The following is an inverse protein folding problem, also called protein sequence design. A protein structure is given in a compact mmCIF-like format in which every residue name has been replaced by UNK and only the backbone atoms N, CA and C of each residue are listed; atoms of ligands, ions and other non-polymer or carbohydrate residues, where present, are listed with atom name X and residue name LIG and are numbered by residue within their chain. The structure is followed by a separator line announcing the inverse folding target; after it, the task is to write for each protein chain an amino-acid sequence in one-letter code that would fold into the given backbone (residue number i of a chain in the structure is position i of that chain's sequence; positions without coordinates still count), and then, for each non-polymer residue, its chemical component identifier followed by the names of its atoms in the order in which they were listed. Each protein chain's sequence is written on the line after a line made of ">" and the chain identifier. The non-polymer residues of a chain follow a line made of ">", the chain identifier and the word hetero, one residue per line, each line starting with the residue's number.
data_IF_406232148364
#
_entry.id   IF_406232148364
#
_cell.length_a   1.000
_cell.length_b   1.000
_cell.length_c   1.000
_cell.angle_alpha   90.00
_cell.angle_beta   90.00
_cell.angle_gamma   90.00
#
_symmetry.space_group_name_H-M   'P 1'
#
loop_
_entity.id
_entity.type
_entity.pdbx_description
1 polymer ?
#
# COMPACT_ATOMS: atom_id res chain seq x y z
N UNK A 1 -6.44 -8.30 26.73
CA UNK A 1 -5.01 -8.05 25.98
C UNK A 1 -5.66 -8.05 24.49
N UNK A 2 -5.61 -7.00 23.57
CA UNK A 2 -6.35 -7.32 22.42
C UNK A 2 -5.32 -7.33 21.19
N UNK A 3 -5.09 -8.35 20.52
CA UNK A 3 -4.37 -8.54 19.69
C UNK A 3 -4.32 -7.28 18.96
N UNK A 4 -2.99 -6.63 18.44
CA UNK A 4 -2.71 -4.93 17.95
C UNK A 4 -3.47 -5.44 15.92
N UNK A 5 -3.79 -4.57 15.76
CA UNK A 5 -4.66 -4.62 14.41
C UNK A 5 -3.12 -4.65 13.25
N UNK A 6 -3.70 -5.82 12.14
CA UNK A 6 -2.35 -6.14 11.30
C UNK A 6 -2.58 -5.14 9.86
N UNK A 7 -1.31 -4.28 9.92
CA UNK A 7 -1.72 -3.69 8.54
C UNK A 7 -0.45 -4.15 7.43
N UNK A 8 -1.30 -4.57 6.27
CA UNK A 8 -0.46 -5.18 5.21
C UNK A 8 0.36 -3.50 4.16
N UNK A 9 1.53 -4.01 4.03
CA UNK A 9 2.17 -3.10 2.93
C UNK A 9 3.12 -3.87 2.01
N UNK A 10 2.15 -2.99 0.48
CA UNK A 10 2.93 -3.77 -0.53
C UNK A 10 2.95 -3.01 -1.59
N UNK A 11 4.65 -2.55 -1.17
CA UNK A 11 6.00 -0.74 -1.73
C UNK A 11 5.63 -1.27 -3.31
N UNK A 12 5.86 -2.69 -4.17
CA UNK A 12 5.75 -2.78 -5.60
C UNK A 12 6.54 -3.77 -5.52
N UNK A 13 7.04 -4.10 -6.70
CA UNK A 13 7.48 -5.35 -7.73
C UNK A 13 9.00 -4.84 -8.22
N UNK A 14 9.67 -3.95 -8.26
CA UNK A 14 10.31 -3.17 -8.87
C UNK A 14 11.03 -2.53 -7.68
N UNK A 15 12.23 -2.77 -7.70
CA UNK A 15 13.34 -2.12 -6.83
C UNK A 15 12.90 -0.35 -6.73
N UNK A 16 13.27 0.41 -8.19
CA UNK A 16 12.70 1.86 -8.05
C UNK A 16 11.77 2.34 -7.28
N UNK A 17 10.55 1.59 -7.38
CA UNK A 17 8.97 1.35 -7.01
C UNK A 17 9.18 1.51 -5.27
N UNK A 18 9.46 0.59 -5.45
CA UNK A 18 9.88 -0.21 -3.56
C UNK A 18 10.42 0.81 -3.09
N UNK A 19 11.65 1.31 -3.32
CA UNK A 19 12.72 2.24 -2.54
C UNK A 19 11.85 3.90 -2.63
N UNK A 20 10.92 4.46 -3.71
CA UNK A 20 10.37 5.46 -3.61
C UNK A 20 9.22 5.63 -2.73
N UNK A 21 8.26 4.44 -2.86
CA UNK A 21 6.99 4.14 -1.89
C UNK A 21 7.11 4.10 -0.51
N UNK A 22 8.55 2.99 -0.06
CA UNK A 22 8.87 2.67 1.11
C UNK A 22 8.63 4.06 1.97
N UNK A 23 9.33 5.06 1.66
CA UNK A 23 9.15 6.23 2.29
C UNK A 23 8.47 6.37 2.21
N UNK A 24 6.90 7.22 1.73
CA UNK A 24 5.98 7.47 1.92
C UNK A 24 5.22 6.39 2.72
N UNK A 25 5.06 4.99 2.78
CA UNK A 25 4.13 4.13 3.41
C UNK A 25 5.22 4.07 4.41
N UNK A 26 6.20 4.29 5.16
CA UNK A 26 6.53 4.45 6.32
C UNK A 26 6.41 5.14 6.98
N UNK A 27 6.08 7.03 6.46
CA UNK A 27 5.73 7.95 6.86
C UNK A 27 3.91 8.07 7.53
N UNK A 28 2.57 6.90 6.66
CA UNK A 28 1.88 6.73 6.45
C UNK A 28 2.13 5.98 7.90
N UNK A 29 2.78 4.80 7.94
CA UNK A 29 2.67 4.07 9.32
C UNK A 29 2.99 4.66 10.40
N UNK A 30 3.94 5.81 10.52
CA UNK A 30 4.03 6.24 11.64
C UNK A 30 2.60 7.13 11.98
N UNK A 31 2.40 7.69 11.09
CA UNK A 31 1.28 8.35 11.64
C UNK A 31 0.32 7.59 12.07
N UNK A 32 0.15 6.45 11.23
CA UNK A 32 -1.09 5.80 12.35
C UNK A 32 -0.78 5.23 13.59
N UNK A 33 0.63 4.31 13.62
CA UNK A 33 0.98 4.25 14.74
C UNK A 33 0.71 5.79 15.82
N UNK A 34 0.86 6.48 15.60
CA UNK A 34 0.71 7.60 16.58
C UNK A 34 -0.63 7.62 16.94
N UNK A 35 -1.87 7.67 16.16
CA UNK A 35 -2.98 7.77 16.09
C UNK A 35 -3.83 6.52 16.51
N UNK A 36 -3.95 5.33 16.49
CA UNK A 36 -4.38 4.19 16.37
C UNK A 36 -3.68 2.79 17.95
N UNK A 37 -2.40 3.73 17.90
CA UNK A 37 -1.59 2.90 18.85
C UNK A 37 -0.52 1.52 18.51
N UNK A 38 -0.58 0.75 18.96
CA UNK A 38 -0.19 -0.84 18.71
C UNK A 38 -0.56 -1.09 17.35
N UNK A 39 0.66 -1.68 16.46
CA UNK A 39 0.16 -2.07 15.03
C UNK A 39 0.99 -3.24 14.32
N UNK A 40 0.62 -3.96 14.16
CA UNK A 40 1.73 -4.95 13.59
C UNK A 40 1.66 -4.49 11.93
N UNK A 41 2.70 -4.37 11.55
CA UNK A 41 2.86 -4.48 10.20
C UNK A 41 3.84 -5.51 9.12
N UNK A 42 3.23 -5.97 7.96
CA UNK A 42 3.66 -6.98 7.56
C UNK A 42 3.88 -7.09 6.13
N UNK A 43 5.25 -6.82 5.37
CA UNK A 43 5.22 -6.44 3.82
C UNK A 43 5.47 -7.58 3.20
N UNK A 44 4.78 -8.34 2.65
CA UNK A 44 5.07 -9.61 1.44
C UNK A 44 5.89 -9.27 0.34
N UNK A 45 6.85 -9.49 0.55
CA UNK A 45 8.10 -9.59 -1.00
C UNK A 45 8.08 -10.91 -1.51
N UNK A 46 8.65 -10.75 -2.86
CA UNK A 46 9.17 -11.97 -3.88
C UNK A 46 10.59 -12.22 -3.21
N UNK A 47 11.19 -13.48 -3.10
CA UNK A 47 12.00 -13.60 -2.57
C UNK A 47 13.51 -12.60 -3.34
N UNK A 48 13.29 -12.56 -4.13
CA UNK A 48 14.29 -11.85 -4.69
C UNK A 48 14.84 -10.04 -4.48
N UNK A 49 13.45 -10.23 -4.02
CA UNK A 49 13.23 -8.31 -3.48
C UNK A 49 13.89 -8.17 -2.10
N UNK A 50 13.29 -9.50 -1.38
CA UNK A 50 13.48 -9.23 0.06
C UNK A 50 14.30 -8.43 0.97
N UNK A 51 15.88 -8.50 0.36
CA UNK A 51 16.69 -7.60 0.97
C UNK A 51 16.94 -6.23 0.42
N UNK A 52 16.28 -6.07 -0.80
CA UNK A 52 15.40 -4.61 -0.92
C UNK A 52 14.57 -3.79 -0.29
N UNK A 53 13.27 -5.14 0.01
CA UNK A 53 12.27 -4.66 1.01
C UNK A 53 12.76 -4.68 2.30
N UNK A 54 13.66 -5.52 3.21
CA UNK A 54 14.22 -5.10 4.51
C UNK A 54 14.74 -4.36 4.53
N UNK A 55 15.19 -3.46 3.58
CA UNK A 55 16.67 -2.56 3.44
C UNK A 55 15.49 -0.93 3.36
N UNK A 56 14.50 -1.10 2.57
CA UNK A 56 13.79 -0.05 2.39
C UNK A 56 12.57 0.32 4.05
N UNK A 57 12.72 -0.80 4.48
CA UNK A 57 11.48 -0.68 5.38
C UNK A 57 12.64 -0.27 7.06
N UNK A 58 13.80 -0.80 6.67
CA UNK A 58 14.38 -0.82 8.04
C UNK A 58 14.58 0.58 8.71
N UNK A 59 14.36 2.13 8.25
CA UNK A 59 14.10 2.84 8.91
C UNK A 59 12.45 3.52 9.08
N UNK A 60 11.70 2.26 9.09
CA UNK A 60 10.00 2.81 9.61
C UNK A 60 10.15 2.77 11.13
N UNK A 61 8.88 4.31 11.83
CA UNK A 61 9.08 4.30 13.14
C UNK A 61 8.41 2.82 13.43
N UNK A 62 7.66 1.90 12.87
CA UNK A 62 7.11 0.78 13.23
C UNK A 62 7.96 -0.32 12.37
N UNK A 63 8.75 -1.53 13.09
CA UNK A 63 9.25 -2.54 13.20
C UNK A 63 8.55 -3.40 11.82
N UNK A 64 8.61 -3.49 10.49
CA UNK A 64 7.73 -4.33 9.95
C UNK A 64 8.50 -5.60 9.69
N UNK A 65 7.33 -7.18 10.07
CA UNK A 65 7.90 -8.19 9.19
C UNK A 65 7.68 -8.16 8.04
N UNK A 66 8.65 -8.16 7.00
CA UNK A 66 9.06 -8.55 6.09
C UNK A 66 8.73 -10.66 5.54
N UNK A 67 7.65 -10.67 4.83
CA UNK A 67 7.53 -12.28 4.72
C UNK A 67 7.81 -12.58 3.03
N UNK A 68 8.87 -13.53 2.85
CA UNK A 68 8.68 -13.74 1.62
C UNK A 68 8.44 -15.79 1.31
N UNK A 69 7.36 -16.36 2.24
CA UNK A 69 6.62 -17.80 2.04
C UNK A 69 5.51 -17.13 1.66
N UNK A 70 4.76 -17.90 0.65
CA UNK A 70 3.59 -17.96 0.31
C UNK A 70 2.38 -17.91 1.59
N UNK A 71 2.60 -19.31 2.11
CA UNK A 71 1.82 -19.31 3.17
C UNK A 71 1.61 -18.24 4.35
N UNK A 72 3.08 -17.69 4.45
CA UNK A 72 2.43 -16.39 5.65
C UNK A 72 1.99 -15.11 5.21
N UNK A 73 2.38 -14.67 3.37
CA UNK A 73 1.48 -13.95 3.37
C UNK A 73 -0.06 -13.91 3.31
N UNK A 74 -0.63 -15.88 2.53
CA UNK A 74 -1.86 -15.83 2.47
C UNK A 74 -1.87 -15.81 4.49
N UNK A 75 -1.52 -15.90 5.23
CA UNK A 75 -1.94 -16.06 6.59
C UNK A 75 -2.17 -14.22 6.91
N UNK A 76 -1.27 -13.58 6.54
CA UNK A 76 -0.90 -11.94 6.77
C UNK A 76 -2.70 -10.99 6.04
N UNK A 77 -2.71 -12.08 4.78
CA UNK A 77 -3.93 -11.50 4.09
C UNK A 77 -5.24 -11.91 4.89
N UNK A 78 -5.53 -12.82 5.53
CA UNK A 78 -6.93 -13.88 6.02
C UNK A 78 -6.36 -12.56 7.58
N UNK A 79 -5.47 -12.36 8.25
CA UNK A 79 -5.86 -11.30 9.28
C UNK A 79 -6.03 -9.69 9.29
N UNK A 80 -5.33 -9.08 7.91
CA UNK A 80 -5.23 -7.77 7.46
C UNK A 80 -6.41 -6.97 7.96
N UNK A 81 -6.26 -6.27 8.49
CA UNK A 81 -7.19 -5.18 8.69
C UNK A 81 -7.54 -4.24 7.42
N UNK A 82 -6.26 -3.85 7.16
CA UNK A 82 -6.20 -2.96 6.43
C UNK A 82 -4.83 -3.01 5.50
N UNK A 83 -4.73 -2.30 4.35
CA UNK A 83 -3.66 -2.53 3.06
C UNK A 83 -3.46 -1.12 2.60
N UNK A 84 -1.83 -0.73 2.47
CA UNK A 84 -1.31 0.17 1.94
C UNK A 84 -0.71 -0.47 0.91
N UNK A 85 -0.92 -0.31 -0.51
CA UNK A 85 -0.50 -0.63 -1.88
C UNK A 85 0.10 0.06 -3.24
N UNK A 86 0.76 -0.33 -3.55
CA UNK A 86 0.99 0.57 -5.32
C UNK A 86 -0.34 -0.12 -6.09
N UNK A 87 -0.24 1.42 -6.55
CA UNK A 87 -1.38 0.75 -7.98
C UNK A 87 -0.62 -0.61 -8.67
N UNK A 88 -1.41 -1.49 -9.31
CA UNK A 88 -0.85 -2.61 -9.39
C UNK A 88 -1.40 -3.68 -9.55
N UNK A 89 -1.35 -5.10 -9.53
CA UNK A 89 -2.22 -6.06 -9.31
C UNK A 89 -2.20 -6.93 -8.02
N UNK A 90 -1.45 -6.16 -6.59
CA UNK A 90 -1.36 -6.26 -5.88
C UNK A 90 -3.13 -6.02 -5.15
N UNK A 91 -3.65 -4.63 -5.69
CA UNK A 91 -4.92 -4.33 -5.17
C UNK A 91 -5.57 -5.26 -5.81
N UNK A 92 -5.75 -6.12 -6.84
CA UNK A 92 -6.58 -7.10 -7.12
C UNK A 92 -6.76 -8.09 -6.12
N UNK A 93 -5.35 -8.39 -5.84
CA UNK A 93 -5.27 -9.90 -4.94
C UNK A 93 -5.94 -9.16 -3.36
N UNK A 94 -5.68 -8.07 -3.24
CA UNK A 94 -6.33 -7.62 -1.81
C UNK A 94 -8.04 -7.26 -1.67
N UNK A 95 -8.52 -7.11 -3.37
CA UNK A 95 -9.73 -7.01 -3.54
C UNK A 95 -10.68 -8.39 -3.28
N UNK A 96 -10.22 -9.63 -3.63
CA UNK A 96 -10.36 -10.81 -3.93
C UNK A 96 -10.30 -11.04 -2.45
N UNK A 97 -9.49 -10.68 -1.52
CA UNK A 97 -9.49 -11.17 -0.16
C UNK A 97 -10.20 -10.36 0.42
N UNK A 98 -11.11 -9.48 0.38
CA UNK A 98 -11.58 -8.40 1.20
C UNK A 98 -11.29 -7.52 2.09
N UNK A 99 -10.25 -6.90 1.80
CA UNK A 99 -9.19 -6.12 2.48
C UNK A 99 -9.22 -5.22 2.22
N UNK A 100 -9.90 -4.11 3.47
CA UNK A 100 -10.00 -2.53 2.89
C UNK A 100 -8.57 -1.93 2.87
N UNK A 101 -8.78 -1.18 1.46
CA UNK A 101 -7.25 -0.99 1.18
C UNK A 101 -6.72 0.88 0.74
N UNK A 102 -5.72 0.96 0.37
CA UNK A 102 -5.71 2.49 0.14
C UNK A 102 -4.20 2.16 -0.93
N UNK A 103 -4.62 2.65 -1.92
CA UNK A 103 -4.22 2.45 -3.05
C UNK A 103 -3.10 3.71 -3.07
N UNK A 104 -1.55 3.63 -3.18
CA UNK A 104 -1.02 4.79 -3.76
C UNK A 104 -0.39 4.57 -4.77
N UNK A 105 0.27 5.68 -5.36
CA UNK A 105 0.94 5.33 -6.93
C UNK A 105 2.06 7.20 -7.19
N UNK A 106 2.96 7.00 -7.29
CA UNK A 106 4.23 8.19 -7.61
C UNK A 106 5.01 7.95 -8.61
N UNK A 107 4.27 8.51 -9.63
CA UNK A 107 5.13 8.61 -11.20
C UNK A 107 6.31 9.68 -11.22
N UNK A 108 6.91 9.01 -12.26
CA UNK A 108 8.11 10.27 -12.38
C UNK A 108 7.93 11.41 -13.48
N UNK A 109 8.19 12.25 -12.99
CA UNK A 109 8.11 13.79 -13.73
C UNK A 109 7.64 13.88 -15.05
N UNK A 110 7.97 13.16 -15.84
CA UNK A 110 8.16 12.87 -17.64
C UNK A 110 7.05 12.12 -18.04
N UNK A 111 6.28 11.40 -16.66
CA UNK A 111 5.08 10.58 -16.95
C UNK A 111 3.66 11.09 -16.68
N UNK A 112 3.83 12.37 -15.74
CA UNK A 112 3.17 13.03 -15.62
C UNK A 112 2.31 14.22 -16.68
N UNK A 113 3.11 14.01 -17.87
CA UNK A 113 2.46 14.53 -18.81
C UNK A 113 1.31 13.37 -19.68
N UNK A 114 1.46 12.09 -19.94
CA UNK A 114 0.71 10.84 -20.18
C UNK A 114 -0.42 10.68 -19.03
N UNK A 115 -0.03 11.21 -18.09
CA UNK A 115 -1.47 10.96 -17.12
C UNK A 115 -2.08 11.72 -17.07
N UNK A 116 -2.31 13.19 -17.44
CA UNK A 116 -3.43 14.33 -17.98
C UNK A 116 -4.16 13.39 -19.25
N UNK A 117 -3.77 12.87 -20.00
CA UNK A 117 -4.79 12.64 -21.33
C UNK A 117 -5.05 11.35 -20.88
N UNK A 118 -5.13 9.98 -19.93
CA UNK A 118 -5.65 9.36 -18.73
C UNK A 118 -6.23 9.75 -17.59
N UNK A 119 -6.39 10.77 -17.27
CA UNK A 119 -7.82 11.36 -16.39
C UNK A 119 -9.12 11.68 -17.26
N UNK A 120 -9.91 10.56 -17.72
CA UNK A 120 -10.91 10.34 -18.58
C UNK A 120 -11.58 9.30 -17.67
N UNK A 121 -11.10 9.00 -17.08
CA UNK A 121 -11.61 7.28 -16.37
C UNK A 121 -12.00 7.81 -15.09
N UNK A 122 -13.23 7.74 -14.59
CA UNK A 122 -13.49 7.68 -13.10
C UNK A 122 -12.50 7.48 -11.80
N UNK A 123 -11.68 6.58 -11.95
CA UNK A 123 -11.35 6.04 -11.06
C UNK A 123 -9.34 5.10 -11.88
N UNK A 124 -8.51 5.62 -11.15
CA UNK A 124 -7.39 4.53 -11.84
C UNK A 124 -6.87 2.92 -11.01
N UNK A 125 -8.04 2.75 -10.30
CA UNK A 125 -7.84 1.77 -9.24
C UNK A 125 -8.47 0.67 -10.13
N UNK A 126 -8.27 -0.36 -10.55
CA UNK A 126 -9.35 -1.22 -11.33
C UNK A 126 -10.56 -1.74 -10.73
N UNK A 127 -10.09 -1.96 -9.08
CA UNK A 127 -11.48 -2.51 -8.38
C UNK A 127 -12.82 -1.40 -8.51
N UNK A 128 -12.34 -0.20 -8.37
CA UNK A 128 -13.33 0.62 -8.77
C UNK A 128 -14.04 1.08 -9.98
N UNK A 129 -12.65 0.72 -11.34
CA UNK A 129 -13.58 0.64 -12.75
C UNK A 129 -14.21 -0.87 -12.58
N UNK A 130 -13.92 -1.73 -11.93
CA UNK A 130 -14.65 -3.48 -12.38
C UNK A 130 -15.83 -3.22 -11.15
N UNK A 131 -15.84 -2.51 -10.30
CA UNK A 131 -17.19 -2.01 -9.02
C UNK A 131 -18.34 -1.21 -9.97
N UNK A 132 -17.90 -0.02 -10.86
CA UNK A 132 -19.00 1.37 -11.11
C UNK A 132 -18.66 2.31 -9.59
N UNK A 133 -18.19 2.00 -8.78
CA UNK A 133 -17.94 3.00 -8.02
C UNK A 133 -16.80 3.29 -6.90
N UNK A 134 -16.76 4.23 -6.62
CA UNK A 134 -15.36 4.73 -5.79
C UNK A 134 -15.40 3.45 -4.18
N UNK A 135 -15.42 2.43 -4.39
CA UNK A 135 -15.50 1.78 -3.29
C UNK A 135 -14.39 2.01 -2.44
N UNK A 136 -12.97 1.91 -3.09
CA UNK A 136 -11.61 1.95 -2.92
C UNK A 136 -10.95 3.74 -2.35
N UNK A 137 -10.69 4.16 -1.71
CA UNK A 137 -10.83 5.22 -1.35
C UNK A 137 -9.47 5.64 -2.46
N UNK A 138 -9.55 6.89 -3.14
CA UNK A 138 -7.87 6.95 -4.07
C UNK A 138 -6.99 8.26 -4.07
N UNK A 139 -6.06 8.22 -3.93
CA UNK A 139 -5.01 9.47 -3.77
C UNK A 139 -4.30 9.65 -4.59
N UNK A 140 -4.14 10.83 -6.10
CA UNK A 140 -3.17 10.78 -7.30
C UNK A 140 -2.45 12.15 -6.91
N UNK A 141 -1.17 11.35 -7.51
CA UNK A 141 -0.04 12.96 -7.32
C UNK A 141 0.28 13.64 -6.47
N UNK A 142 0.18 14.91 -6.24
CA UNK A 142 -0.52 15.58 -5.48
C UNK A 142 -1.15 15.89 -3.92
N UNK A 143 -2.17 14.77 -4.06
CA UNK A 143 -3.12 14.30 -2.54
C UNK A 143 -2.28 13.04 -2.14
N UNK A 144 -1.10 12.73 -2.66
CA UNK A 144 -0.22 11.51 -1.84
C UNK A 144 0.38 12.03 -0.27
N UNK A 145 -0.57 12.81 0.09
CA UNK A 145 0.36 13.64 1.39
C UNK A 145 -0.20 12.57 2.63
N UNK A 146 0.68 12.26 3.90
CA UNK A 146 0.23 11.78 4.94
C UNK A 146 -0.77 12.22 5.69
N UNK A 147 -1.54 13.59 5.55
CA UNK A 147 -2.16 13.92 6.27
C UNK A 147 -4.09 14.10 5.84
N UNK A 148 -3.77 13.42 4.27
CA UNK A 148 -5.49 13.29 3.66
C UNK A 148 -6.15 12.05 4.42
N UNK A 149 -7.02 12.22 5.02
CA UNK A 149 -7.98 10.74 5.21
C UNK A 149 -9.06 10.90 4.23
N UNK A 150 -9.77 9.63 3.71
CA UNK A 150 -10.56 9.43 2.68
C UNK A 150 -11.81 10.21 3.83
N UNK A 151 -12.60 11.61 3.06
CA UNK A 151 -13.57 11.84 3.08
C UNK A 151 -14.77 10.87 3.67
N UNK A 152 -16.02 10.46 4.51
CA UNK A 152 -16.42 9.38 4.66
C UNK A 152 -17.54 9.31 3.45
#
# INVERSE_FOLDING_TARGET
>A
NAVPPLLLVMPGSRTGEIRRMAAVFGATVGAVAKRAGALEVVVPAVPRLADTVRAAVAAWPVKARVVTDQAEKLAAFRTARAALTKSGTSTLELALAGIPMVAAYKVSLLEAGVAKLLIRVPSVILANLVLGEAAVPEFLQFDCTPERSPAR
#
